data_IF_118181531590
#
_entry.id   IF_118181531590
#
_cell.length_a   1.000
_cell.length_b   1.000
_cell.length_c   1.000
_cell.angle_alpha   90.00
_cell.angle_beta   90.00
_cell.angle_gamma   90.00
#
_symmetry.space_group_name_H-M   'P 1'
#
loop_
_entity.id
_entity.type
_entity.pdbx_description
1 polymer ?
#
# COMPACT_ATOMS: atom_id res chain seq x y z
N UNK A 1 2.77 -15.07 -15.47
CA UNK A 1 3.34 -15.35 -16.52
C UNK A 1 4.83 -15.52 -16.49
N UNK A 2 5.66 -16.15 -17.38
CA UNK A 2 6.97 -16.41 -17.02
C UNK A 2 7.65 -15.25 -16.90
N UNK A 3 8.68 -14.93 -16.42
CA UNK A 3 9.69 -13.56 -16.24
C UNK A 3 10.21 -14.01 -17.62
N UNK A 4 10.12 -12.79 -18.52
CA UNK A 4 10.91 -12.58 -19.34
C UNK A 4 11.91 -11.16 -19.22
N UNK A 5 13.68 -11.89 -19.37
CA UNK A 5 14.55 -11.33 -19.42
C UNK A 5 14.66 -9.47 -19.93
N UNK A 6 14.06 -8.65 -19.60
CA UNK A 6 14.57 -7.27 -19.74
C UNK A 6 13.24 -6.43 -19.78
N UNK A 7 12.22 -6.86 -19.68
CA UNK A 7 11.22 -6.47 -19.29
C UNK A 7 11.27 -5.90 -17.61
N UNK A 8 10.86 -4.35 -17.56
CA UNK A 8 10.83 -4.22 -16.15
C UNK A 8 9.07 -5.10 -15.67
N UNK A 9 9.06 -5.65 -14.75
CA UNK A 9 7.90 -6.40 -13.88
C UNK A 9 6.52 -5.53 -14.13
N UNK A 10 5.59 -5.72 -14.72
CA UNK A 10 4.27 -5.15 -15.28
C UNK A 10 3.82 -4.44 -13.27
N UNK A 11 3.87 -3.04 -13.65
CA UNK A 11 3.54 -2.69 -12.02
C UNK A 11 1.54 -2.57 -11.88
N UNK A 12 1.31 -3.20 -10.99
CA UNK A 12 0.05 -3.09 -10.54
C UNK A 12 -0.43 -2.15 -9.85
N UNK A 13 -1.05 -1.34 -9.87
CA UNK A 13 -1.70 -0.45 -9.34
C UNK A 13 -2.88 -0.76 -8.51
N UNK A 14 -2.64 -1.04 -7.25
CA UNK A 14 -3.66 -1.55 -5.88
C UNK A 14 -5.05 -0.58 -5.13
N UNK A 15 -6.22 0.12 -5.71
CA UNK A 15 -6.97 0.96 -4.92
C UNK A 15 -6.79 0.46 -3.63
N UNK A 16 -6.49 1.16 -2.39
CA UNK A 16 -6.24 1.14 -1.22
C UNK A 16 -6.82 1.58 -0.09
N UNK A 17 -7.90 2.78 -0.69
CA UNK A 17 -8.52 3.86 -0.14
C UNK A 17 -9.49 4.66 -1.05
N UNK A 18 -10.67 4.24 -1.32
CA UNK A 18 -12.00 4.82 -2.17
C UNK A 18 -11.49 6.56 -2.30
N UNK A 19 -12.10 6.95 -3.27
CA UNK A 19 -12.69 8.04 -2.86
C UNK A 19 -13.62 8.67 -2.40
N UNK A 20 -13.12 10.03 -1.29
CA UNK A 20 -15.01 9.70 0.04
C UNK A 20 -14.84 9.05 0.76
N UNK A 21 -13.81 8.38 1.31
CA UNK A 21 -13.37 8.08 3.00
C UNK A 21 -13.34 9.00 3.38
N UNK A 22 -14.52 8.76 4.73
CA UNK A 22 -14.62 10.24 6.03
C UNK A 22 -13.62 9.76 6.64
N UNK A 23 -12.82 11.45 7.11
CA UNK A 23 -11.83 11.08 8.04
C UNK A 23 -11.89 10.01 9.47
N UNK A 24 -11.49 9.46 9.90
CA UNK A 24 -11.57 8.82 11.28
C UNK A 24 -11.73 7.54 10.67
N UNK A 25 -12.21 7.18 9.09
CA UNK A 25 -12.82 5.75 8.74
C UNK A 25 -10.96 4.56 8.23
N UNK A 26 -11.62 3.70 8.44
CA UNK A 26 -10.61 2.61 7.80
C UNK A 26 -11.36 2.14 7.02
N UNK A 27 -10.29 1.25 5.78
CA UNK A 27 -11.12 -0.04 4.92
C UNK A 27 -9.24 -0.90 5.11
N UNK A 28 -9.70 -2.21 5.39
CA UNK A 28 -9.03 -3.24 5.26
C UNK A 28 -9.05 -3.61 3.85
N UNK A 29 -7.95 -4.49 3.54
CA UNK A 29 -8.15 -5.15 2.26
C UNK A 29 -7.93 -6.69 2.69
N UNK A 30 -8.67 -7.54 3.31
CA UNK A 30 -8.34 -8.70 3.92
C UNK A 30 -8.39 -9.77 2.56
N UNK A 31 -8.91 -9.38 1.51
CA UNK A 31 -8.85 -9.98 0.06
C UNK A 31 -7.02 -9.70 -0.54
N UNK A 32 -6.44 -9.25 -0.12
CA UNK A 32 -5.30 -8.89 -0.83
C UNK A 32 -3.83 -9.61 0.53
N UNK A 33 -3.19 -10.90 0.46
CA UNK A 33 -2.50 -10.69 1.06
C UNK A 33 -1.18 -10.37 0.73
N UNK A 34 -0.55 -9.82 1.46
CA UNK A 34 0.97 -9.45 0.85
C UNK A 34 2.20 -10.05 1.49
N UNK A 35 3.09 -10.52 1.50
CA UNK A 35 4.38 -11.25 2.08
C UNK A 35 5.01 -10.15 2.27
N UNK A 36 5.71 -9.81 3.62
CA UNK A 36 6.50 -8.93 3.89
C UNK A 36 7.83 -9.43 4.30
N UNK A 37 9.04 -9.53 3.72
CA UNK A 37 10.21 -9.72 4.36
C UNK A 37 11.09 -9.03 5.63
N UNK A 38 11.02 -9.75 6.58
CA UNK A 38 11.88 -9.78 8.00
C UNK A 38 13.23 -9.18 7.25
N UNK A 39 13.52 -8.08 7.91
CA UNK A 39 15.42 -7.09 7.72
C UNK A 39 15.37 -6.69 6.42
N UNK A 40 14.69 -6.98 5.72
CA UNK A 40 14.79 -6.33 4.10
C UNK A 40 13.92 -5.20 4.28
N UNK A 41 14.14 -3.72 2.91
CA UNK A 41 13.70 -2.62 3.11
C UNK A 41 12.70 -2.91 2.19
N UNK A 42 10.90 -3.21 2.32
CA UNK A 42 10.33 -2.68 1.13
C UNK A 42 9.86 -1.42 1.13
N UNK A 43 9.38 -1.05 -0.22
CA UNK A 43 9.66 0.28 -0.97
C UNK A 43 7.93 0.30 -1.08
N UNK A 44 7.24 0.79 -0.38
CA UNK A 44 5.81 1.52 -0.66
C UNK A 44 6.30 2.71 -2.14
N UNK A 45 5.07 2.49 -3.33
CA UNK A 45 4.37 3.65 -4.03
C UNK A 45 3.21 4.39 -4.34
N UNK A 46 3.40 5.12 -3.35
CA UNK A 46 2.18 5.26 -3.75
C UNK A 46 1.59 6.52 -4.94
N UNK A 47 0.65 6.10 -4.73
CA UNK A 47 -0.52 6.85 -6.14
C UNK A 47 -1.72 7.05 -6.08
N UNK A 48 -1.64 8.73 -6.35
CA UNK A 48 -2.83 9.63 -6.20
C UNK A 48 -3.91 10.02 -7.55
N UNK A 49 -5.23 9.45 -7.21
CA UNK A 49 -5.80 9.56 -8.51
C UNK A 49 -6.55 10.92 -8.10
N UNK A 50 -6.58 11.59 -9.41
CA UNK A 50 -7.50 12.89 -9.38
C UNK A 50 -8.76 12.79 -10.51
N UNK A 51 -8.52 11.68 -11.45
CA UNK A 51 -10.12 12.00 -12.08
C UNK A 51 -10.66 10.48 -11.55
N UNK A 52 -10.22 9.19 -11.24
CA UNK A 52 -11.23 8.32 -10.75
C UNK A 52 -11.79 7.76 -9.35
N UNK A 53 -12.62 8.58 -9.49
CA UNK A 53 -13.32 8.38 -7.92
C UNK A 53 -14.61 7.32 -7.89
N UNK A 54 -14.61 6.46 -8.76
CA UNK A 54 -14.85 5.13 -8.98
C UNK A 54 -14.72 4.14 -8.39
N UNK A 55 -13.10 4.03 -8.56
CA UNK A 55 -12.33 2.98 -7.86
C UNK A 55 -12.75 2.39 -6.37
N UNK A 56 -13.01 1.30 -6.28
CA UNK A 56 -13.10 0.91 -5.01
C UNK A 56 -12.24 0.04 -4.41
N UNK A 57 -12.10 0.13 -3.25
CA UNK A 57 -10.65 -0.68 -2.52
C UNK A 57 -10.55 -2.45 -2.95
N UNK A 58 -9.40 -2.33 -3.15
CA UNK A 58 -9.37 -3.74 -3.32
C UNK A 58 -9.48 -3.81 -5.88
N UNK A 59 -9.26 -2.39 -6.36
CA UNK A 59 -9.75 -2.43 -7.44
C UNK A 59 -8.28 -2.96 -7.66
N UNK A 60 -7.60 -3.32 -8.74
CA UNK A 60 -6.54 -3.68 -9.58
C UNK A 60 -6.28 -2.99 -11.14
N UNK A 61 -5.25 -1.90 -11.25
CA UNK A 61 -4.69 -1.08 -12.55
C UNK A 61 -3.57 -1.91 -13.08
N UNK A 62 -3.53 -2.57 -14.02
CA UNK A 62 -2.64 -3.04 -14.99
C UNK A 62 -2.11 -1.88 -15.60
N UNK A 63 -2.76 -1.00 -16.06
CA UNK A 63 -2.46 0.14 -17.07
C UNK A 63 -3.06 1.14 -16.54
N UNK A 64 -2.32 2.68 -16.76
CA UNK A 64 -2.38 3.62 -15.91
C UNK A 64 -1.78 4.99 -16.86
N UNK A 65 -2.28 6.41 -17.04
CA UNK A 65 -2.08 7.07 -17.32
C UNK A 65 -1.01 8.35 -16.30
N UNK A 66 -0.23 9.19 -16.72
CA UNK A 66 0.49 10.08 -15.69
C UNK A 66 -1.28 11.08 -15.16
N UNK A 67 -2.04 10.92 -16.35
CA UNK A 67 -3.45 12.03 -15.79
C UNK A 67 -4.47 11.40 -14.77
N UNK A 68 -4.23 10.26 -14.83
CA UNK A 68 -5.04 9.06 -14.16
C UNK A 68 -4.79 8.77 -12.55
N UNK A 69 -3.47 8.51 -12.42
CA UNK A 69 -2.50 8.54 -11.18
C UNK A 69 -1.25 9.32 -11.18
N UNK A 70 -1.36 10.01 -10.37
CA UNK A 70 0.51 10.87 -9.79
C UNK A 70 0.94 10.11 -8.82
N UNK A 71 1.92 9.44 -9.07
CA UNK A 71 3.18 9.07 -8.21
C UNK A 71 3.35 10.56 -7.20
N UNK A 72 3.65 10.02 -6.13
CA UNK A 72 3.51 10.34 -4.68
C UNK A 72 4.83 9.46 -4.26
N UNK A 73 5.33 10.24 -2.84
CA UNK A 73 6.46 10.29 -2.75
C UNK A 73 6.19 8.80 -1.90
N UNK A 74 7.41 7.74 -2.39
CA UNK A 74 8.26 6.91 -2.38
C UNK A 74 8.19 6.89 -0.79
N UNK A 75 7.61 5.64 -0.09
CA UNK A 75 8.08 5.37 1.39
C UNK A 75 8.72 3.57 1.75
N UNK A 76 10.06 3.91 2.13
CA UNK A 76 11.27 2.92 2.47
C UNK A 76 10.69 2.35 4.00
N UNK A 77 10.12 1.44 3.97
CA UNK A 77 10.32 0.62 5.77
C UNK A 77 10.80 -0.59 5.78
N UNK A 78 11.19 -1.11 6.94
CA UNK A 78 12.24 -2.37 7.07
C UNK A 78 11.38 -2.96 8.08
N UNK A 79 11.16 -4.24 8.21
CA UNK A 79 10.27 -4.67 9.23
C UNK A 79 10.97 -5.59 10.12
N UNK A 80 11.09 -4.90 11.79
CA UNK A 80 11.83 -5.24 12.92
C UNK A 80 12.29 -6.62 12.62
N UNK A 81 13.55 -7.40 13.49
CA UNK A 81 13.68 -8.46 13.68
C UNK A 81 13.27 -8.79 15.28
N UNK A 82 11.41 -8.69 15.44
CA UNK A 82 11.41 -8.43 16.96
C UNK A 82 10.52 -10.43 17.05
N UNK A 83 12.34 -10.96 16.94
CA UNK A 83 11.99 -12.44 17.55
C UNK A 83 11.68 -13.02 16.40
N UNK A 84 11.72 -12.85 14.89
CA UNK A 84 11.47 -13.44 13.65
C UNK A 84 12.78 -13.36 13.10
N UNK A 85 13.21 -14.19 12.21
CA UNK A 85 14.23 -14.54 11.32
C UNK A 85 14.36 -13.52 10.40
N UNK A 86 15.71 -13.17 10.19
CA UNK A 86 16.14 -11.89 9.00
C UNK A 86 15.39 -13.18 7.46
N UNK A 87 14.98 -12.52 6.72
CA UNK A 87 14.24 -13.94 5.29
C UNK A 87 13.19 -14.58 5.89
N UNK A 88 12.60 -13.93 6.58
CA UNK A 88 11.23 -14.66 7.04
C UNK A 88 10.47 -13.87 6.36
N UNK A 89 9.56 -14.73 5.33
CA UNK A 89 8.30 -13.84 4.88
C UNK A 89 7.07 -13.90 6.09
N UNK A 90 6.17 -13.04 5.74
CA UNK A 90 5.73 -12.86 7.04
C UNK A 90 4.04 -12.28 6.19
N UNK A 91 3.07 -13.41 6.29
CA UNK A 91 1.96 -12.60 5.14
C UNK A 91 1.27 -11.85 6.11
N UNK A 92 0.73 -10.86 5.50
CA UNK A 92 0.58 -8.96 5.79
C UNK A 92 -1.22 -8.94 5.33
N UNK A 93 -1.84 -8.10 5.94
CA UNK A 93 -3.03 -7.66 5.14
C UNK A 93 -2.93 -6.07 5.39
N UNK A 94 -2.96 -5.37 3.86
CA UNK A 94 -2.66 -3.50 4.22
C UNK A 94 -4.28 -3.44 4.69
N UNK A 95 -4.08 -2.12 5.69
CA UNK A 95 -5.51 -1.64 6.22
C UNK A 95 -5.17 -0.02 5.73
N UNK A 96 -6.07 0.63 4.73
CA UNK A 96 -5.69 2.10 4.67
C UNK A 96 -6.67 2.58 5.59
N UNK A 97 -6.14 4.06 6.19
CA UNK A 97 -7.01 4.89 7.06
C UNK A 97 -6.62 5.89 6.96
N UNK A 98 -7.95 7.00 7.09
CA UNK A 98 -7.87 8.66 6.95
C UNK A 98 -7.50 8.87 8.38
N UNK A 99 -6.54 9.56 8.73
CA UNK A 99 -6.38 10.23 10.34
C UNK A 99 -7.06 11.58 9.75
N UNK A 100 -7.61 12.19 11.36
CA UNK A 100 -8.25 13.30 12.11
C UNK A 100 -7.72 14.43 10.65
N UNK A 101 -6.48 14.49 10.77
CA UNK A 101 -5.28 15.67 10.28
C UNK A 101 -5.95 15.18 8.42
N UNK A 102 -6.68 15.03 8.08
CA UNK A 102 -6.94 14.26 6.01
C UNK A 102 -5.42 13.74 5.66
N UNK A 103 -4.92 12.86 6.70
CA UNK A 103 -3.49 12.44 5.68
C UNK A 103 -3.85 10.53 5.90
N UNK A 104 -3.56 10.31 4.88
CA UNK A 104 -3.62 8.39 4.63
C UNK A 104 -2.63 7.41 5.18
N UNK A 105 -3.12 7.18 6.52
CA UNK A 105 -2.18 6.51 6.85
C UNK A 105 -2.56 4.93 6.18
N UNK A 106 -1.17 3.84 6.02
CA UNK A 106 -1.78 2.80 5.36
C UNK A 106 -0.87 1.76 7.07
N UNK A 107 -1.26 0.42 7.14
CA UNK A 107 -0.82 -0.46 8.11
C UNK A 107 -0.72 -1.45 7.45
N UNK A 108 0.39 -2.26 7.58
CA UNK A 108 0.45 -3.93 7.56
C UNK A 108 0.44 -4.62 8.96
N UNK A 109 -0.72 -5.41 8.43
CA UNK A 109 -1.47 -6.06 10.14
C UNK A 109 -0.77 -7.85 9.70
N UNK A 110 0.30 -8.08 10.67
CA UNK A 110 0.51 -9.73 10.51
C UNK A 110 -0.43 -10.47 10.63
N UNK A 111 -1.11 -11.37 9.33
CA UNK A 111 -2.04 -12.41 9.59
C UNK A 111 -1.65 -13.87 10.66
N UNK A 112 -0.23 -13.79 11.00
CA UNK A 112 0.22 -14.71 11.86
C UNK A 112 0.32 -14.15 13.47
N UNK A 113 0.02 -12.88 13.55
CA UNK A 113 0.40 -12.43 15.45
C UNK A 113 0.05 -11.45 15.14
N UNK A 114 -0.37 -10.46 15.87
CA UNK A 114 -0.33 -9.27 16.52
C UNK A 114 0.13 -7.95 16.44
N UNK A 115 1.15 -8.47 15.26
CA UNK A 115 2.06 -7.27 14.58
C UNK A 115 1.41 -6.45 13.62
N UNK A 116 1.20 -5.10 14.19
CA UNK A 116 1.33 -4.29 13.07
C UNK A 116 2.36 -3.16 12.73
N UNK A 117 2.32 -2.76 11.41
CA UNK A 117 3.72 -1.47 11.04
C UNK A 117 2.83 -0.66 10.51
N UNK A 118 2.87 0.51 10.94
CA UNK A 118 2.15 2.02 10.13
C UNK A 118 3.05 2.62 9.56
N UNK A 119 2.46 2.86 8.27
CA UNK A 119 2.85 3.52 7.20
C UNK A 119 2.35 4.56 7.03
N UNK A 120 2.77 5.81 7.95
CA UNK A 120 2.06 7.24 7.59
C UNK A 120 2.88 7.67 6.59
N UNK A 121 1.87 8.05 5.64
CA UNK A 121 2.26 9.26 4.44
C UNK A 121 1.45 9.97 3.93
N UNK A 122 1.91 11.37 3.81
CA UNK A 122 1.45 12.84 3.44
C UNK A 122 0.51 12.45 2.24
N UNK A 123 -0.69 13.13 2.14
CA UNK A 123 -1.31 13.24 0.68
C UNK A 123 -1.45 14.71 0.32
N UNK A 124 -0.89 15.65 1.34
CA UNK A 124 -1.35 17.15 0.68
C UNK A 124 -0.84 17.90 -0.46
N UNK A 125 -0.41 16.92 -1.45
CA UNK A 125 0.03 17.52 -2.57
C UNK A 125 -0.85 17.42 -3.77
N UNK A 126 -1.86 17.51 -3.64
CA UNK A 126 -3.09 18.22 -4.51
C UNK A 126 -3.42 19.67 -4.24
N UNK A 127 -2.20 20.11 -4.63
CA UNK A 127 -2.73 21.39 -5.10
C UNK A 127 -3.24 21.81 -6.64
#
# INVERSE_FOLDING_TARGET
MPAVPGLAPDIVALCIAPFGMEEGTSEELPNDEFGLVVGEPVRFRFFASTIRREDKVGTRLDYWTNEELAELDELDITLPEEGRRSGEIVPVHLCAAVTEVGTLELQAVSQKDSSRWKIEFDVRHCD
#
